data_IF_000358076261
#
_entry.id   IF_000358076261
#
_cell.length_a   1.000
_cell.length_b   1.000
_cell.length_c   1.000
_cell.angle_alpha   90.00
_cell.angle_beta   90.00
_cell.angle_gamma   90.00
#
_symmetry.space_group_name_H-M   'P 1'
#
loop_
_entity.id
_entity.type
_entity.pdbx_description
1 polymer ?
#
# COMPACT_ATOMS: atom_id res chain seq x y z
N UNK A 1 5.17 5.76 -21.43
CA UNK A 1 5.87 6.49 -22.50
C UNK A 1 6.82 7.83 -21.30
N UNK A 2 6.26 8.54 -20.80
CA UNK A 2 7.26 8.77 -19.38
C UNK A 2 8.41 8.69 -19.47
N UNK A 3 8.40 7.37 -18.85
CA UNK A 3 9.87 6.58 -18.48
C UNK A 3 10.36 5.68 -19.11
N UNK A 4 10.22 5.51 -20.82
CA UNK A 4 10.66 5.27 -21.79
C UNK A 4 10.60 3.59 -21.67
N UNK A 5 9.91 3.18 -20.99
CA UNK A 5 9.31 1.31 -20.81
C UNK A 5 8.76 1.08 -22.20
N UNK A 6 8.30 1.73 -22.48
CA UNK A 6 7.53 0.59 -24.18
C UNK A 6 8.40 1.61 -25.33
N UNK A 7 8.20 1.00 -26.02
CA UNK A 7 9.04 0.94 -27.61
C UNK A 7 8.23 1.14 -28.47
N UNK A 8 6.92 0.45 -28.26
CA UNK A 8 5.50 0.63 -28.95
C UNK A 8 3.98 0.78 -28.65
N UNK A 9 3.41 0.36 -29.11
CA UNK A 9 1.83 0.50 -28.32
C UNK A 9 1.19 -0.67 -27.82
N UNK A 10 1.88 -1.76 -28.22
CA UNK A 10 1.54 -3.00 -28.31
C UNK A 10 2.35 -3.40 -26.90
N UNK A 11 3.38 -3.17 -26.82
CA UNK A 11 4.36 -3.37 -25.53
C UNK A 11 3.79 -2.09 -24.35
N UNK A 12 2.98 -1.08 -24.57
CA UNK A 12 2.47 -0.19 -23.61
C UNK A 12 1.03 -0.89 -22.82
N UNK A 13 0.48 -1.45 -23.93
CA UNK A 13 -0.59 -2.50 -23.48
C UNK A 13 -0.15 -3.61 -22.77
N UNK A 14 0.68 -4.06 -23.21
CA UNK A 14 1.43 -5.49 -22.32
C UNK A 14 1.78 -4.67 -20.51
N UNK A 15 2.39 -3.83 -20.68
CA UNK A 15 2.69 -3.10 -18.96
C UNK A 15 1.26 -2.72 -18.36
N UNK A 16 0.44 -2.25 -19.45
CA UNK A 16 -0.94 -1.58 -18.71
C UNK A 16 -1.78 -3.14 -17.86
N UNK A 17 -1.69 -3.96 -18.97
CA UNK A 17 -2.66 -4.88 -18.58
C UNK A 17 -1.72 -5.69 -17.44
N UNK A 18 -0.46 -6.32 -17.71
CA UNK A 18 0.11 -6.76 -16.57
C UNK A 18 0.13 -6.51 -15.09
N UNK A 19 -0.11 -5.00 -15.35
CA UNK A 19 0.12 -3.93 -13.96
C UNK A 19 -1.31 -4.23 -13.21
N UNK A 20 -2.37 -3.77 -14.52
CA UNK A 20 -3.58 -3.80 -13.59
C UNK A 20 -4.18 -5.55 -12.90
N UNK A 21 -3.65 -6.06 -13.72
CA UNK A 21 -3.73 -7.93 -13.48
C UNK A 21 -3.41 -7.69 -11.81
N UNK A 22 -1.94 -7.66 -11.94
CA UNK A 22 -1.47 -7.70 -10.51
C UNK A 22 -2.06 -6.76 -9.38
N UNK A 23 -2.36 -5.51 -9.64
CA UNK A 23 -3.37 -5.35 -9.09
C UNK A 23 -4.87 -5.52 -8.42
N UNK A 24 -5.05 -6.99 -9.06
CA UNK A 24 -6.44 -7.87 -9.25
C UNK A 24 -7.70 -6.59 -9.26
N UNK A 25 -7.22 -6.19 -10.25
CA UNK A 25 -8.11 -5.07 -11.16
C UNK A 25 -8.87 -5.07 -12.73
N UNK A 26 -7.86 -6.24 -13.62
CA UNK A 26 -7.74 -5.85 -15.02
C UNK A 26 -9.60 -6.35 -15.19
N UNK A 27 -10.62 -7.65 -14.58
CA UNK A 27 -11.42 -8.30 -14.71
C UNK A 27 -12.57 -6.89 -14.80
N UNK A 28 -12.30 -6.22 -13.66
CA UNK A 28 -13.38 -5.08 -13.06
C UNK A 28 -13.47 -3.59 -14.38
N UNK A 29 -12.23 -3.42 -14.88
CA UNK A 29 -12.23 -2.15 -15.88
C UNK A 29 -11.60 -2.58 -17.03
N UNK A 30 -11.53 -4.15 -17.50
CA UNK A 30 -11.04 -4.32 -18.91
C UNK A 30 -11.77 -3.91 -20.17
N UNK A 31 -13.02 -3.26 -19.74
CA UNK A 31 -13.96 -3.00 -21.24
C UNK A 31 -14.19 -1.34 -21.27
N UNK A 32 -13.05 -0.31 -19.70
CA UNK A 32 -13.21 0.86 -19.67
C UNK A 32 -11.84 1.18 -19.51
N UNK A 33 -10.99 0.49 -20.19
CA UNK A 33 -9.54 0.99 -20.05
C UNK A 33 -9.10 2.63 -20.56
N UNK A 34 -10.22 3.26 -20.96
CA UNK A 34 -9.78 4.72 -21.63
C UNK A 34 -10.82 5.73 -20.89
N UNK A 35 -11.67 5.31 -19.97
CA UNK A 35 -12.41 5.99 -19.09
C UNK A 35 -11.84 6.90 -18.08
N UNK A 36 -12.39 7.73 -17.78
CA UNK A 36 -11.66 8.29 -16.10
C UNK A 36 -11.83 7.59 -15.05
N UNK A 37 -10.81 7.36 -14.32
CA UNK A 37 -10.91 6.98 -12.97
C UNK A 37 -11.81 7.49 -11.93
N UNK A 38 -12.28 8.25 -12.26
CA UNK A 38 -12.93 9.41 -11.13
C UNK A 38 -14.24 8.93 -11.18
N UNK A 39 -14.86 7.90 -12.09
CA UNK A 39 -15.94 6.82 -11.77
C UNK A 39 -16.02 5.83 -11.43
N UNK A 40 -14.90 5.63 -10.86
CA UNK A 40 -14.67 4.09 -10.05
C UNK A 40 -14.63 4.52 -8.77
N UNK A 41 -15.26 3.24 -7.70
CA UNK A 41 -15.20 3.42 -6.53
C UNK A 41 -13.62 3.47 -5.85
N UNK A 42 -13.54 4.03 -4.49
CA UNK A 42 -12.38 4.42 -3.82
C UNK A 42 -11.31 3.67 -3.49
N UNK A 43 -12.08 2.13 -3.43
CA UNK A 43 -10.67 1.00 -3.31
C UNK A 43 -10.67 0.62 -5.37
N UNK A 44 -11.34 0.94 -5.98
CA UNK A 44 -10.67 0.77 -7.59
C UNK A 44 -9.73 1.53 -7.59
N UNK A 45 -9.90 3.02 -7.59
CA UNK A 45 -8.87 4.23 -7.56
C UNK A 45 -7.84 4.24 -6.86
N UNK A 46 -7.63 3.38 -5.42
CA UNK A 46 -7.00 2.69 -5.01
C UNK A 46 -5.54 1.58 -5.48
N UNK A 47 -6.73 0.91 -5.93
CA UNK A 47 -5.60 0.07 -6.73
C UNK A 47 -5.37 0.61 -8.48
N UNK A 48 -5.65 1.30 -8.95
CA UNK A 48 -5.41 1.87 -9.73
C UNK A 48 -4.01 2.25 -9.48
N UNK A 49 -3.60 3.25 -8.41
CA UNK A 49 -2.70 4.29 -8.05
C UNK A 49 -1.83 3.00 -7.85
N UNK A 50 -1.66 1.68 -6.85
CA UNK A 50 -1.07 0.91 -6.78
C UNK A 50 -0.43 -0.08 -8.42
N UNK A 51 -1.36 -0.01 -9.64
CA UNK A 51 -1.36 -0.54 -10.43
C UNK A 51 0.12 0.57 -10.93
N UNK A 52 -0.36 1.40 -11.12
CA UNK A 52 0.57 2.62 -11.97
C UNK A 52 1.93 2.71 -11.22
N UNK A 53 2.09 2.47 -10.00
CA UNK A 53 3.46 2.13 -9.11
C UNK A 53 3.93 1.10 -9.54
N UNK A 54 3.70 0.18 -9.36
CA UNK A 54 4.38 -1.44 -10.37
C UNK A 54 4.58 -1.32 -11.37
N UNK A 55 3.76 -0.75 -12.64
CA UNK A 55 4.03 -0.77 -13.74
C UNK A 55 5.62 0.19 -14.24
N UNK A 56 6.56 0.56 -13.27
CA UNK A 56 7.66 1.02 -13.59
C UNK A 56 8.39 0.12 -13.13
N UNK A 57 8.43 -0.99 -12.48
CA UNK A 57 8.97 -2.25 -11.73
C UNK A 57 10.33 -1.36 -10.56
N UNK A 58 9.46 -0.57 -9.63
CA UNK A 58 10.44 0.31 -9.16
C UNK A 58 10.87 -0.99 -7.69
N UNK A 59 11.66 -0.96 -7.25
CA UNK A 59 12.33 -1.44 -6.12
C UNK A 59 11.79 -1.36 -4.70
N UNK A 60 11.28 0.00 -4.37
CA UNK A 60 10.54 0.45 -3.21
C UNK A 60 9.00 1.07 -3.72
N UNK A 61 8.01 0.52 -3.32
CA UNK A 61 7.12 1.62 -3.30
C UNK A 61 6.66 1.99 -2.11
N UNK A 62 6.03 3.13 -1.65
CA UNK A 62 5.79 3.91 -1.10
C UNK A 62 4.70 4.03 -0.85
N UNK A 63 3.90 3.87 0.52
CA UNK A 63 2.22 3.97 0.39
C UNK A 63 1.91 5.25 1.81
N UNK A 64 1.04 6.04 1.31
CA UNK A 64 0.69 7.17 2.63
C UNK A 64 -0.68 7.06 2.26
N UNK A 65 -1.27 6.63 3.88
CA UNK A 65 -2.40 6.33 4.47
C UNK A 65 -3.28 5.39 3.37
N UNK A 66 -2.99 4.67 2.77
CA UNK A 66 -3.87 3.59 1.27
C UNK A 66 -5.05 3.11 1.49
N UNK A 67 -5.26 3.07 2.82
CA UNK A 67 -6.67 2.67 3.40
C UNK A 67 -7.53 3.62 3.77
N UNK A 68 -6.82 5.05 4.07
CA UNK A 68 -7.77 5.94 5.22
C UNK A 68 -9.14 6.66 4.88
N UNK A 69 -9.46 6.11 3.21
CA UNK A 69 -10.97 6.61 2.82
C UNK A 69 -11.85 5.48 2.13
N UNK A 70 -11.37 4.46 3.14
CA UNK A 70 -11.98 2.99 2.43
C UNK A 70 -12.83 2.33 3.75
N UNK A 71 -13.74 1.52 3.18
CA UNK A 71 -14.71 1.18 4.02
C UNK A 71 -14.26 -0.24 3.90
N UNK A 72 -14.38 -0.74 4.89
CA UNK A 72 -13.77 -2.33 5.93
C UNK A 72 -13.52 -3.31 4.78
N UNK A 73 -14.54 -3.59 3.77
CA UNK A 73 -14.23 -4.66 2.68
C UNK A 73 -13.00 -3.98 1.76
N UNK A 74 -13.35 -2.95 1.10
CA UNK A 74 -12.14 -2.37 0.11
C UNK A 74 -10.76 -2.25 1.02
N UNK A 75 -10.73 -2.25 2.04
CA UNK A 75 -9.26 -2.23 3.10
C UNK A 75 -9.29 -3.70 3.15
N UNK A 76 -9.63 -4.58 3.50
CA UNK A 76 -9.06 -6.16 3.55
C UNK A 76 -8.96 -6.20 1.98
N UNK A 77 -9.16 -6.14 0.70
CA UNK A 77 -9.01 -6.18 -0.39
C UNK A 77 -7.33 -5.34 -0.90
N UNK A 78 -7.00 -4.75 -0.51
CA UNK A 78 -5.89 -3.80 -0.63
C UNK A 78 -4.96 -4.30 0.27
N UNK A 79 -5.24 -4.54 1.70
CA UNK A 79 -3.91 -5.69 2.54
C UNK A 79 -3.97 -6.44 1.78
N UNK A 80 -5.11 -7.29 1.27
CA UNK A 80 -4.30 -8.85 0.92
C UNK A 80 -3.41 -8.13 -0.50
N UNK A 81 -4.12 -7.13 -1.03
CA UNK A 81 -2.68 -6.93 -2.78
C UNK A 81 -1.60 -6.42 -2.13
N UNK A 82 -1.62 -5.99 -0.81
CA UNK A 82 -0.19 -5.53 -0.21
C UNK A 82 0.66 -6.28 0.21
N UNK A 83 0.03 -7.60 0.84
CA UNK A 83 0.94 -8.34 1.40
C UNK A 83 1.30 -9.41 0.18
N UNK A 84 0.38 -9.62 -1.02
CA UNK A 84 0.81 -10.55 -2.36
C UNK A 84 1.96 -9.87 -2.78
N UNK A 85 1.85 -7.97 -3.29
CA UNK A 85 2.85 -7.87 -4.11
C UNK A 85 4.23 -7.10 -3.06
N UNK A 86 4.04 -7.81 -1.74
CA UNK A 86 5.72 -7.75 -1.34
C UNK A 86 6.45 -8.54 -0.95
N UNK A 87 5.66 -9.84 -1.85
CA UNK A 87 6.79 -10.79 -2.28
C UNK A 87 7.48 -10.38 -3.10
N UNK A 88 7.42 -9.37 -3.65
CA UNK A 88 7.92 -9.14 -5.27
C UNK A 88 8.63 -7.72 -4.53
N UNK A 89 8.13 -6.55 -4.42
CA UNK A 89 8.32 -5.36 -3.72
C UNK A 89 8.87 -5.22 -2.37
N UNK A 90 9.26 -4.19 -2.21
CA UNK A 90 9.98 -4.03 -1.02
C UNK A 90 9.23 -2.51 -0.70
N UNK A 91 7.89 -2.60 0.26
CA UNK A 91 6.88 -1.55 0.74
C UNK A 91 7.25 -1.28 2.06
N UNK A 92 6.75 0.40 1.91
CA UNK A 92 7.25 1.39 2.88
C UNK A 92 5.48 2.12 3.17
N UNK A 93 4.75 1.53 4.43
CA UNK A 93 3.23 1.95 4.41
C UNK A 93 3.77 2.97 5.45
N UNK A 94 3.11 4.34 5.56
CA UNK A 94 2.81 5.42 6.38
C UNK A 94 1.05 5.37 6.59
N UNK A 95 0.82 4.87 8.03
CA UNK A 95 -0.48 4.76 8.23
C UNK A 95 -0.55 5.44 10.16
N UNK A 96 -1.77 5.93 10.00
CA UNK A 96 -2.55 6.35 12.19
C UNK A 96 -2.99 4.71 12.51
N UNK A 97 -3.33 3.62 11.49
CA UNK A 97 -4.04 2.67 12.33
C UNK A 97 -2.48 1.84 12.60
N UNK A 98 -3.06 1.63 13.97
CA UNK A 98 -2.14 0.44 14.65
C UNK A 98 -2.91 -0.71 13.66
N UNK A 99 -3.85 -1.40 14.34
CA UNK A 99 -4.18 -2.37 13.33
C UNK A 99 -3.92 -3.18 12.06
N UNK A 100 -3.88 -1.65 10.79
CA UNK A 100 -3.44 -1.70 9.67
C UNK A 100 -1.76 -2.08 9.96
N UNK A 101 -1.48 -1.81 10.59
CA UNK A 101 -0.17 -1.99 10.76
C UNK A 101 0.43 -3.46 11.43
N UNK A 102 -0.14 -3.45 12.19
CA UNK A 102 0.01 -4.89 13.02
C UNK A 102 -0.22 -6.36 11.46
N UNK A 103 -1.25 -5.53 10.98
CA UNK A 103 -1.52 -6.98 9.92
C UNK A 103 -0.67 -7.04 8.90
N UNK A 104 -0.45 -6.03 8.09
CA UNK A 104 0.53 -5.95 6.75
C UNK A 104 2.13 -5.88 7.06
N UNK A 105 2.57 -5.03 7.65
CA UNK A 105 3.58 -4.92 8.31
C UNK A 105 4.51 -6.28 9.23
N UNK A 106 5.52 -6.09 8.40
CA UNK A 106 7.16 -7.01 9.34
C UNK A 106 7.78 -6.69 10.28
N UNK A 107 8.16 -5.19 9.76
CA UNK A 107 8.97 -4.00 10.76
C UNK A 107 7.64 -2.59 10.78
N UNK A 108 7.75 -2.27 12.18
CA UNK A 108 7.36 -1.10 12.45
C UNK A 108 7.99 -0.12 12.83
N UNK A 109 8.07 1.23 12.74
CA UNK A 109 8.91 2.56 13.17
C UNK A 109 7.80 3.09 13.90
N UNK A 110 7.78 3.51 15.01
CA UNK A 110 6.80 4.51 15.53
C UNK A 110 7.86 5.53 15.67
N UNK A 111 7.16 6.51 15.44
CA UNK A 111 7.70 8.12 14.97
C UNK A 111 6.55 9.06 16.01
N UNK A 112 7.17 9.98 17.15
CA UNK A 112 6.56 10.99 17.50
C UNK A 112 7.34 12.33 17.03
N UNK A 113 6.46 13.34 16.89
CA UNK A 113 6.65 14.56 17.13
C UNK A 113 8.30 15.07 15.90
N UNK A 114 8.60 13.88 14.85
CA UNK A 114 9.74 13.94 13.29
C UNK A 114 10.92 12.94 14.30
N UNK A 115 10.43 12.85 15.49
CA UNK A 115 11.56 11.65 15.98
C UNK A 115 11.16 10.15 15.80
N UNK A 116 11.84 9.34 15.36
CA UNK A 116 12.19 7.78 15.16
C UNK A 116 12.35 7.44 16.45
N UNK A 117 11.21 6.85 17.35
CA UNK A 117 11.09 6.63 19.18
C UNK A 117 11.39 5.34 19.13
N UNK A 118 10.75 4.29 18.35
CA UNK A 118 11.35 2.72 18.12
C UNK A 118 11.04 2.03 16.75
N UNK A 119 11.59 1.43 16.46
CA UNK A 119 11.69 0.63 14.90
C UNK A 119 12.26 -1.00 15.71
N UNK A 120 11.34 -2.22 15.26
CA UNK A 120 11.28 -3.37 15.49
C UNK A 120 10.70 -4.44 14.50
N UNK A 121 10.80 -6.01 14.87
CA UNK A 121 9.61 -6.27 14.52
C UNK A 121 8.22 -6.11 14.99
N UNK A 122 7.70 -6.33 13.96
CA UNK A 122 6.10 -5.97 14.34
C UNK A 122 5.20 -5.93 15.65
N UNK A 123 5.58 -7.82 15.80
CA UNK A 123 5.05 -8.02 16.76
C UNK A 123 5.30 -7.94 18.28
N UNK A 124 6.67 -7.18 18.16
CA UNK A 124 7.98 -6.61 19.15
C UNK A 124 6.93 -5.56 19.51
N UNK A 125 6.89 -4.41 18.77
CA UNK A 125 6.53 -3.54 18.71
C UNK A 125 5.02 -3.63 19.32
N UNK A 126 4.27 -4.55 19.24
CA UNK A 126 2.62 -4.24 19.32
C UNK A 126 2.65 -5.41 20.76
N UNK A 127 2.95 -6.11 21.30
CA UNK A 127 3.19 -7.10 21.93
C UNK A 127 4.09 -6.49 23.48
N UNK A 128 5.41 -6.52 23.22
CA UNK A 128 6.77 -6.05 24.21
C UNK A 128 7.38 -4.69 23.64
N UNK A 129 6.96 -3.73 23.76
CA UNK A 129 7.57 -2.23 23.29
C UNK A 129 9.09 -2.49 23.97
N UNK A 130 10.01 -1.83 23.74
CA UNK A 130 11.07 -1.60 24.30
C UNK A 130 11.12 -0.05 25.15
N UNK A 131 10.16 0.71 24.08
CA UNK A 131 10.31 1.99 24.56
C UNK A 131 8.51 2.34 24.90
N UNK A 132 8.85 3.03 26.72
CA UNK A 132 7.19 3.36 27.30
C UNK A 132 6.93 4.21 26.58
N UNK A 133 7.04 5.32 25.67
CA UNK A 133 5.77 5.91 24.63
C UNK A 133 6.02 5.09 23.45
N UNK A 134 6.45 4.22 23.00
CA UNK A 134 5.39 3.24 22.50
C UNK A 134 4.52 2.72 23.15
N UNK A 135 4.95 1.93 24.09
CA UNK A 135 3.58 1.01 25.02
C UNK A 135 2.89 1.70 25.42
N UNK A 136 2.76 3.29 25.66
CA UNK A 136 1.74 4.30 26.04
C UNK A 136 0.81 4.81 25.02
N UNK A 137 1.47 4.76 23.62
CA UNK A 137 0.81 4.68 22.38
C UNK A 137 0.06 3.35 22.27
N UNK A 138 0.60 2.61 22.30
CA UNK A 138 -0.42 1.38 21.54
C UNK A 138 -1.27 0.51 22.64
N UNK A 139 -1.30 1.46 24.13
CA UNK A 139 -2.21 1.02 25.04
C UNK A 139 -3.18 2.35 25.09
N UNK A 140 -3.41 3.66 24.45
CA UNK A 140 -3.55 4.20 24.66
C UNK A 140 -3.89 5.51 25.33
N UNK A 141 -2.45 5.56 26.32
CA UNK A 141 -2.55 6.18 27.55
C UNK A 141 -1.43 7.25 27.12
N UNK A 142 -1.38 7.76 25.65
CA UNK A 142 -0.59 8.95 25.11
C UNK A 142 -1.19 9.83 25.02
N UNK A 143 -1.06 10.73 26.24
CA UNK A 143 -2.22 12.17 26.08
C UNK A 143 -1.46 12.96 27.12
#
# INVERSE_FOLDING_TARGET
RIHGLASSDNELKDIVHNSLEKAGLIDEVKDRLNDQATGLSGGQQQRICIARAIAVSPEVILMDEPCSALDPIATAKIEELMNEISETYTIIIVTHSMQQAARVSKKTAFFHLGDLIEYNDTDKIFTQPDNEKTQDYITGRFG
#
